data_IF_753251798652
#
_entry.id   IF_753251798652
#
_cell.length_a   1.000
_cell.length_b   1.000
_cell.length_c   1.000
_cell.angle_alpha   90.00
_cell.angle_beta   90.00
_cell.angle_gamma   90.00
#
_symmetry.space_group_name_H-M   'P 1'
#
loop_
_entity.id
_entity.type
_entity.pdbx_description
1 polymer ?
#
# COMPACT_ATOMS: atom_id res chain seq x y z
N UNK A 1 23.36 2.99 1.61
CA UNK A 1 24.47 1.80 1.37
C UNK A 1 23.46 0.94 1.86
N UNK A 2 23.30 -0.47 0.92
CA UNK A 2 22.67 -1.51 1.15
C UNK A 2 23.68 -2.93 1.84
N UNK A 3 22.86 -3.91 3.11
CA UNK A 3 23.26 -4.53 3.11
C UNK A 3 22.43 -5.65 3.83
N UNK A 4 22.37 -6.99 3.35
CA UNK A 4 21.88 -7.88 3.84
C UNK A 4 22.19 -9.28 4.82
N UNK A 5 21.79 -8.97 5.97
CA UNK A 5 22.59 -10.12 7.04
C UNK A 5 21.48 -10.96 7.37
N UNK A 6 21.75 -12.38 7.46
CA UNK A 6 21.26 -13.86 7.83
C UNK A 6 22.29 -14.47 8.86
N UNK A 7 21.61 -14.70 10.06
CA UNK A 7 22.32 -15.45 10.74
C UNK A 7 21.53 -16.24 11.82
N UNK A 8 22.52 -17.12 12.83
CA UNK A 8 22.15 -17.82 13.49
C UNK A 8 23.20 -17.84 14.94
N UNK A 9 22.34 -17.04 15.81
CA UNK A 9 22.80 -17.13 16.81
C UNK A 9 23.44 -18.01 17.66
N UNK A 10 24.93 -18.46 18.11
CA UNK A 10 25.30 -19.50 18.83
C UNK A 10 25.15 -19.24 20.28
N UNK A 11 25.67 -18.15 20.75
CA UNK A 11 25.37 -18.10 22.42
C UNK A 11 24.44 -16.54 22.79
N UNK A 12 24.13 -16.37 24.02
CA UNK A 12 23.44 -15.55 24.39
C UNK A 12 23.76 -14.22 24.29
N UNK A 13 22.72 -13.83 23.64
CA UNK A 13 23.64 -12.24 23.42
C UNK A 13 22.18 -11.16 23.16
N UNK A 14 22.53 -9.77 23.44
CA UNK A 14 21.37 -8.49 22.89
C UNK A 14 21.72 -9.09 21.47
N UNK A 15 20.09 -8.89 20.68
CA UNK A 15 20.10 -8.47 19.37
C UNK A 15 20.36 -7.35 19.11
N UNK A 16 20.54 -6.36 18.96
CA UNK A 16 21.67 -5.37 19.08
C UNK A 16 23.27 -5.40 18.82
N UNK A 17 23.56 -6.13 19.52
CA UNK A 17 24.70 -6.33 19.58
C UNK A 17 25.25 -7.55 18.62
N UNK A 18 24.78 -8.21 18.28
CA UNK A 18 24.73 -9.73 17.53
C UNK A 18 24.87 -9.29 16.00
N UNK A 19 23.93 -8.24 15.45
CA UNK A 19 23.48 -7.13 14.31
C UNK A 19 24.76 -6.77 14.08
N UNK A 20 24.90 -5.76 15.38
CA UNK A 20 26.02 -4.62 15.21
C UNK A 20 27.17 -5.38 15.09
N UNK A 21 27.93 -6.39 15.39
CA UNK A 21 28.94 -7.18 15.35
C UNK A 21 29.22 -7.83 14.23
N UNK A 22 28.51 -8.39 13.37
CA UNK A 22 28.02 -9.23 12.45
C UNK A 22 27.86 -8.18 10.86
N UNK A 23 27.13 -7.07 10.80
CA UNK A 23 27.07 -6.06 9.95
C UNK A 23 28.11 -5.12 9.95
N UNK A 24 29.13 -4.77 11.23
CA UNK A 24 29.45 -3.43 10.67
C UNK A 24 29.03 -2.91 11.52
N UNK A 25 27.62 -2.26 11.30
CA UNK A 25 27.29 -1.06 11.67
C UNK A 25 26.96 -0.51 12.77
N UNK A 26 27.13 0.85 12.68
CA UNK A 26 26.70 1.27 14.51
C UNK A 26 25.74 0.82 15.08
N UNK A 27 25.54 0.23 16.68
CA UNK A 27 24.54 0.28 17.33
C UNK A 27 23.43 1.00 16.62
N UNK A 28 23.40 2.24 16.94
CA UNK A 28 22.95 3.69 16.67
C UNK A 28 21.81 3.27 15.46
N UNK A 29 22.35 2.85 14.47
CA UNK A 29 21.72 2.88 12.81
C UNK A 29 21.03 1.09 13.32
N UNK A 30 21.20 0.21 14.32
CA UNK A 30 20.93 -1.18 13.74
C UNK A 30 19.73 -0.82 14.73
N UNK A 31 19.73 0.04 15.74
CA UNK A 31 17.98 0.62 16.72
C UNK A 31 17.22 1.27 15.98
N UNK A 32 17.71 1.75 14.81
CA UNK A 32 16.75 2.92 13.53
C UNK A 32 16.62 1.81 12.51
N UNK A 33 16.99 0.78 12.38
CA UNK A 33 16.64 -0.03 11.31
C UNK A 33 15.25 -0.76 11.97
N UNK A 34 15.81 -1.50 13.23
CA UNK A 34 15.04 -2.26 14.10
C UNK A 34 13.44 -1.93 13.93
N UNK A 35 13.25 -0.38 14.93
CA UNK A 35 12.22 0.54 15.08
C UNK A 35 11.35 0.52 13.89
N UNK A 36 12.21 0.77 12.50
CA UNK A 36 11.73 0.57 11.49
C UNK A 36 11.21 -0.18 10.68
N UNK A 37 11.79 -1.41 11.14
CA UNK A 37 10.96 -2.89 10.68
C UNK A 37 11.92 -3.83 9.92
N UNK A 38 12.66 -3.27 9.54
CA UNK A 38 13.96 -3.79 8.63
C UNK A 38 14.90 -4.83 9.46
N UNK A 39 14.47 -5.34 10.45
CA UNK A 39 14.83 -7.15 11.29
C UNK A 39 13.68 -7.88 11.32
N UNK A 40 14.36 -8.85 11.35
CA UNK A 40 13.41 -10.35 11.68
C UNK A 40 13.74 -11.49 12.57
N UNK A 41 13.02 -12.05 12.92
CA UNK A 41 13.53 -13.39 13.74
C UNK A 41 12.43 -14.36 13.59
N UNK A 42 12.62 -15.61 13.33
CA UNK A 42 12.33 -16.47 13.66
C UNK A 42 11.46 -17.03 14.83
N UNK A 43 10.09 -16.78 15.37
CA UNK A 43 9.56 -16.84 16.36
C UNK A 43 8.31 -17.84 16.49
N UNK A 44 8.21 -18.87 17.38
CA UNK A 44 7.27 -20.27 17.14
C UNK A 44 7.41 -20.58 15.81
N UNK A 45 7.96 -21.12 14.78
CA UNK A 45 7.68 -21.35 13.77
C UNK A 45 7.64 -19.78 12.54
N UNK A 46 6.80 -18.75 13.10
CA UNK A 46 6.61 -17.82 12.13
C UNK A 46 8.04 -16.77 12.18
N UNK A 47 8.01 -16.43 11.22
CA UNK A 47 8.99 -15.24 10.55
C UNK A 47 8.24 -13.74 11.69
N UNK A 48 8.71 -12.95 12.26
CA UNK A 48 7.90 -12.01 12.79
C UNK A 48 9.64 -10.92 12.71
N UNK A 49 8.60 -9.57 12.96
CA UNK A 49 9.68 -8.60 12.86
C UNK A 49 10.24 -7.91 14.58
N UNK A 50 11.71 -8.17 14.51
CA UNK A 50 11.99 -7.62 15.42
C UNK A 50 12.68 -6.38 16.34
N UNK A 51 11.76 -5.57 16.67
CA UNK A 51 11.63 -4.40 16.55
C UNK A 51 12.32 -4.31 18.40
N UNK A 52 12.24 -4.74 19.31
CA UNK A 52 12.95 -4.30 20.69
C UNK A 52 14.86 -4.92 19.99
N UNK A 53 15.32 -3.73 20.05
CA UNK A 53 17.20 -3.75 20.17
C UNK A 53 17.50 -4.25 21.50
N UNK A 54 17.02 -4.25 22.51
CA UNK A 54 17.14 -4.84 23.46
C UNK A 54 16.82 -6.53 23.85
N UNK A 55 16.19 -6.99 22.97
CA UNK A 55 15.70 -8.46 23.11
C UNK A 55 17.07 -9.41 23.63
N UNK A 56 16.67 -10.32 24.47
CA UNK A 56 18.24 -11.55 24.35
C UNK A 56 17.77 -12.18 23.70
N UNK A 57 18.60 -12.56 22.66
CA UNK A 57 18.39 -13.74 21.52
C UNK A 57 19.04 -15.16 22.24
N UNK A 58 18.17 -16.42 21.95
CA UNK A 58 19.07 -17.54 22.56
C UNK A 58 20.02 -18.20 21.32
N UNK A 59 20.78 -19.16 21.77
CA UNK A 59 21.29 -19.87 20.71
C UNK A 59 20.24 -20.60 19.62
N UNK A 60 20.68 -20.83 19.10
CA UNK A 60 19.49 -21.35 17.70
C UNK A 60 18.65 -20.35 17.33
N UNK A 61 18.62 -19.12 17.71
CA UNK A 61 17.73 -18.00 17.14
C UNK A 61 18.10 -17.31 15.51
N UNK A 62 17.87 -18.02 14.70
CA UNK A 62 17.56 -17.03 13.20
C UNK A 62 17.23 -15.37 13.47
N UNK A 63 17.75 -14.65 13.26
CA UNK A 63 17.65 -13.48 12.49
C UNK A 63 17.93 -13.02 11.31
N UNK A 64 17.41 -12.10 10.53
CA UNK A 64 17.76 -11.28 9.70
C UNK A 64 17.70 -9.87 9.66
N UNK A 65 18.34 -8.82 8.70
CA UNK A 65 18.49 -7.59 8.87
C UNK A 65 18.69 -7.12 7.12
N UNK A 66 17.72 -6.60 7.01
CA UNK A 66 17.34 -6.04 5.18
C UNK A 66 17.77 -4.48 5.59
N UNK A 67 18.78 -3.99 5.41
CA UNK A 67 19.33 -2.50 5.80
C UNK A 67 19.87 -2.18 4.72
N UNK A 68 19.03 -0.67 4.54
CA UNK A 68 19.04 0.01 3.36
C UNK A 68 18.83 1.76 3.72
N UNK A 69 20.11 2.75 3.49
CA UNK A 69 19.99 3.57 4.27
C UNK A 69 19.13 4.79 3.29
N UNK A 70 18.75 4.43 2.37
CA UNK A 70 18.21 5.32 1.20
C UNK A 70 16.68 4.72 1.93
N UNK A 71 16.00 3.71 2.09
CA UNK A 71 14.35 3.00 2.35
C UNK A 71 14.65 3.30 3.54
N UNK A 72 15.21 3.33 4.53
CA UNK A 72 15.11 3.84 5.91
C UNK A 72 15.19 4.79 6.42
N UNK A 73 16.04 6.27 5.49
CA UNK A 73 16.27 7.46 5.54
C UNK A 73 14.76 8.23 5.38
N UNK A 74 13.97 7.08 4.33
CA UNK A 74 12.77 8.08 4.00
C UNK A 74 11.72 8.02 4.86
N UNK A 75 11.22 9.42 5.07
CA UNK A 75 9.84 10.04 6.06
C UNK A 75 8.36 9.92 5.09
N UNK A 76 7.53 8.90 6.23
CA UNK A 76 6.17 8.73 5.21
C UNK A 76 5.24 9.99 5.42
N UNK A 77 4.78 10.21 4.30
CA UNK A 77 3.64 11.42 4.52
C UNK A 77 2.61 10.93 5.53
N UNK A 78 1.63 11.59 6.15
CA UNK A 78 0.71 10.98 6.52
C UNK A 78 -0.57 10.29 6.05
N UNK A 79 -1.12 9.63 6.38
CA UNK A 79 -2.64 8.98 5.60
C UNK A 79 -3.44 9.92 7.01
N UNK A 80 -4.70 10.24 6.19
CA UNK A 80 -6.07 10.97 6.99
C UNK A 80 -6.85 9.40 7.65
N UNK A 81 -6.84 9.21 9.05
CA UNK A 81 -8.24 8.61 9.70
C UNK A 81 -9.44 9.21 9.03
N UNK A 82 -10.40 8.80 8.00
CA UNK A 82 -11.44 9.63 7.97
C UNK A 82 -12.27 8.81 8.74
N UNK A 83 -12.64 7.29 9.28
CA UNK A 83 -13.43 6.85 9.97
C UNK A 83 -13.38 5.63 10.73
N UNK A 84 -12.93 5.85 11.80
CA UNK A 84 -12.95 4.29 12.55
C UNK A 84 -13.94 3.73 13.17
N UNK A 85 -14.41 2.59 12.41
CA UNK A 85 -15.73 1.98 12.45
C UNK A 85 -15.44 0.56 13.74
N UNK A 86 -14.39 0.84 14.55
CA UNK A 86 -14.22 -0.19 15.67
C UNK A 86 -13.62 -1.42 15.29
N UNK A 87 -13.49 -2.26 14.65
CA UNK A 87 -13.22 -3.82 14.10
C UNK A 87 -12.51 -3.31 12.43
N UNK A 88 -12.71 -2.38 12.16
CA UNK A 88 -11.69 -1.58 11.08
C UNK A 88 -12.00 -0.37 10.72
N UNK A 89 -11.50 0.30 10.33
CA UNK A 89 -11.61 1.57 9.87
C UNK A 89 -11.16 2.02 8.41
N UNK A 90 -11.67 3.54 8.04
CA UNK A 90 -11.27 4.44 6.51
C UNK A 90 -10.35 4.90 6.65
N UNK A 91 -9.30 4.83 5.73
CA UNK A 91 -8.04 5.62 5.15
C UNK A 91 -8.05 6.16 4.02
N UNK A 92 -7.81 7.69 4.02
CA UNK A 92 -7.26 8.30 2.90
C UNK A 92 -5.32 7.61 2.83
N UNK A 93 -4.76 7.00 1.80
CA UNK A 93 -3.63 7.13 2.10
C UNK A 93 -2.60 8.09 0.67
N UNK A 94 -1.59 9.04 1.23
CA UNK A 94 -1.54 9.61 0.08
C UNK A 94 -0.42 8.68 -1.16
N UNK A 95 -0.03 9.74 -2.21
CA UNK A 95 1.10 9.35 -2.77
C UNK A 95 2.66 8.67 -2.22
N UNK A 96 3.24 8.00 -2.68
CA UNK A 96 4.27 7.73 -2.01
C UNK A 96 4.28 6.66 -0.69
N UNK A 97 3.18 6.72 0.03
CA UNK A 97 2.95 5.60 1.15
C UNK A 97 2.72 4.59 0.16
N UNK A 98 3.44 3.34 1.04
CA UNK A 98 3.26 1.80 0.83
C UNK A 98 2.01 1.83 1.37
N UNK A 99 0.74 0.68 0.98
CA UNK A 99 -0.33 -0.23 1.80
C UNK A 99 0.37 -0.59 2.86
N UNK A 100 1.35 -1.82 2.45
CA UNK A 100 2.13 -2.76 3.88
C UNK A 100 3.46 -2.25 3.51
N UNK A 101 4.48 -2.91 4.47
CA UNK A 101 6.13 -2.72 4.42
C UNK A 101 6.37 -3.89 3.77
N UNK A 102 7.71 -3.31 3.46
CA UNK A 102 8.34 -5.10 2.93
C UNK A 102 9.42 -5.23 3.75
N UNK A 103 10.76 -6.31 3.15
CA UNK A 103 11.67 -6.69 4.11
C UNK A 103 12.21 -5.90 4.47
N UNK A 104 12.88 -4.72 4.04
CA UNK A 104 13.07 -3.96 3.75
C UNK A 104 13.10 -2.68 5.11
N UNK A 105 11.52 -2.59 5.44
CA UNK A 105 11.07 -1.54 6.43
C UNK A 105 9.63 -1.63 6.59
N UNK A 106 9.07 -1.23 7.35
CA UNK A 106 7.42 -0.76 7.24
C UNK A 106 7.15 0.44 7.88
N UNK A 107 7.74 1.31 8.57
CA UNK A 107 7.97 2.98 8.95
C UNK A 107 7.07 3.66 7.43
N UNK A 108 7.31 3.37 6.86
CA UNK A 108 6.66 4.14 5.66
C UNK A 108 5.05 3.20 4.48
N UNK A 109 4.63 2.58 5.39
CA UNK A 109 3.35 2.38 5.10
C UNK A 109 2.13 2.74 6.14
N UNK A 110 0.85 2.25 5.45
CA UNK A 110 -0.05 2.58 5.92
C UNK A 110 -0.46 1.88 7.02
N UNK A 111 -0.33 0.25 6.71
CA UNK A 111 -0.45 -0.57 7.68
C UNK A 111 0.22 0.23 9.09
N UNK A 112 1.73 0.54 8.78
CA UNK A 112 2.51 0.53 10.26
C UNK A 112 1.96 1.67 11.10
N UNK A 113 1.59 2.72 10.30
CA UNK A 113 1.13 4.17 10.92
C UNK A 113 0.20 4.07 11.31
N UNK A 114 -1.01 3.10 11.06
CA UNK A 114 -2.74 3.15 11.40
C UNK A 114 -2.06 1.94 12.20
N UNK A 115 -1.20 1.09 12.54
CA UNK A 115 -1.04 0.69 13.92
C UNK A 115 -0.61 1.59 15.08
N UNK A 116 0.49 1.93 14.62
CA UNK A 116 0.61 3.11 15.71
C UNK A 116 0.03 4.15 16.61
N UNK A 117 -0.98 4.89 15.12
CA UNK A 117 -2.25 5.87 15.88
C UNK A 117 -3.08 5.40 16.25
N UNK A 118 -3.51 3.80 16.41
CA UNK A 118 -4.43 3.45 16.75
C UNK A 118 -4.39 2.23 17.93
N UNK A 119 -2.81 1.95 18.20
CA UNK A 119 -2.52 1.44 19.40
C UNK A 119 -2.99 -0.11 19.25
N UNK A 120 -3.94 -0.54 17.95
CA UNK A 120 -4.02 -1.65 17.97
C UNK A 120 -3.64 -2.75 16.71
N UNK A 121 -3.70 -4.19 16.81
CA UNK A 121 -3.58 -4.50 15.09
C UNK A 121 -3.92 -4.30 14.11
N UNK A 122 -3.58 -4.21 13.36
CA UNK A 122 -3.94 -3.89 12.17
C UNK A 122 -3.59 -4.79 11.29
N UNK A 123 -4.64 -5.17 10.11
CA UNK A 123 -4.60 -6.45 8.98
C UNK A 123 -5.06 -5.87 7.63
N UNK A 124 -4.00 -5.68 6.95
CA UNK A 124 -3.91 -5.86 4.81
C UNK A 124 -5.56 -6.91 4.56
N UNK A 125 -6.78 -5.77 4.29
CA UNK A 125 -7.68 -6.03 3.53
C UNK A 125 -7.57 -5.83 2.37
N UNK A 126 -6.87 -5.41 1.52
CA UNK A 126 -6.90 -4.79 -0.08
C UNK A 126 -5.59 -4.11 -0.23
N UNK A 127 -5.32 -3.76 -1.58
CA UNK A 127 -4.09 -2.82 -1.99
C UNK A 127 -4.30 -1.84 -2.83
N UNK A 128 -4.08 -0.85 -2.46
CA UNK A 128 -3.37 0.39 -3.54
C UNK A 128 -1.73 0.37 -3.76
N UNK A 129 -1.66 0.99 -4.96
CA UNK A 129 -0.48 0.84 -5.58
C UNK A 129 0.52 1.67 -4.80
N UNK A 130 2.02 1.75 -4.58
CA UNK A 130 2.57 2.98 -3.89
C UNK A 130 1.93 4.39 -3.87
N UNK A 131 2.50 4.68 -5.81
CA UNK A 131 2.22 5.80 -6.56
C UNK A 131 0.52 6.24 -6.28
N UNK A 132 0.13 5.43 -6.06
CA UNK A 132 -1.63 5.77 -6.14
C UNK A 132 -2.24 6.42 -4.75
N UNK A 133 -3.03 7.20 -4.84
CA UNK A 133 -3.79 7.94 -3.81
C UNK A 133 -5.00 7.41 -3.39
N UNK A 134 -5.61 7.57 -2.42
CA UNK A 134 -6.88 7.22 -2.17
C UNK A 134 -7.73 6.19 -0.91
N UNK A 135 -8.94 5.84 -1.50
CA UNK A 135 -9.65 5.19 0.14
C UNK A 135 -8.67 3.51 0.18
N UNK A 136 -8.56 3.44 1.44
CA UNK A 136 -8.18 2.13 1.99
C UNK A 136 -8.81 1.71 3.04
N UNK A 137 -9.12 0.54 3.45
CA UNK A 137 -9.62 -0.03 4.63
C UNK A 137 -8.60 -0.65 5.16
N UNK A 138 -8.19 -0.62 6.40
CA UNK A 138 -7.74 -1.61 7.21
C UNK A 138 -8.61 -2.46 8.55
N UNK A 139 -8.21 -3.60 8.68
CA UNK A 139 -8.98 -3.89 9.53
C UNK A 139 -8.09 -4.56 10.76
N UNK A 140 -9.26 -4.48 12.14
CA UNK A 140 -8.27 -4.47 13.86
C UNK A 140 -8.32 -5.94 14.00
N UNK A 141 -9.28 -6.61 13.54
CA UNK A 141 -8.72 -8.25 14.32
C UNK A 141 -9.48 -9.46 12.94
N UNK A 142 -8.79 -10.52 13.71
CA UNK A 142 -8.18 -11.29 12.17
C UNK A 142 -9.94 -12.15 11.31
N UNK A 143 -10.88 -12.09 12.31
CA UNK A 143 -11.91 -12.29 11.69
C UNK A 143 -12.55 -10.95 10.97
N UNK A 144 -12.53 -10.07 11.35
CA UNK A 144 -12.28 -8.68 10.26
C UNK A 144 -11.78 -8.74 9.20
N UNK A 145 -10.47 -8.93 9.53
CA UNK A 145 -9.68 -8.88 8.23
C UNK A 145 -10.34 -10.36 6.95
N UNK A 146 -10.40 -11.50 7.74
CA UNK A 146 -10.80 -12.17 6.58
C UNK A 146 -12.59 -12.25 6.18
N UNK A 147 -13.12 -11.71 6.67
CA UNK A 147 -14.24 -11.22 6.09
C UNK A 147 -14.46 -10.27 5.14
N UNK A 148 -13.94 -9.18 5.23
CA UNK A 148 -13.25 -8.11 4.75
C UNK A 148 -12.69 -8.25 3.43
N UNK A 149 -11.59 -9.31 3.66
CA UNK A 149 -10.94 -9.95 2.43
C UNK A 149 -11.37 -10.42 1.46
N UNK A 150 -13.07 -11.42 1.79
CA UNK A 150 -13.79 -11.99 1.33
C UNK A 150 -14.56 -11.43 0.60
N UNK A 151 -14.77 -9.54 0.79
CA UNK A 151 -15.19 -8.95 -0.33
C UNK A 151 -14.17 -8.59 -1.33
N UNK A 152 -13.13 -8.12 -1.27
CA UNK A 152 -12.43 -7.86 -2.36
C UNK A 152 -12.15 -8.97 -3.48
N UNK A 153 -12.02 -10.14 -2.67
CA UNK A 153 -11.70 -11.71 -3.03
C UNK A 153 -13.07 -12.10 -4.09
N UNK A 154 -14.23 -11.58 -3.78
CA UNK A 154 -15.29 -11.84 -4.31
C UNK A 154 -15.45 -11.10 -5.22
N UNK A 155 -15.07 -10.04 -5.24
CA UNK A 155 -15.67 -8.59 -6.24
C UNK A 155 -17.13 -7.99 -5.91
N UNK A 156 -17.32 -7.94 -4.77
CA UNK A 156 -18.36 -7.65 -4.08
C UNK A 156 -18.17 -5.94 -3.75
N UNK A 157 -17.27 -5.28 -3.89
CA UNK A 157 -16.91 -4.39 -3.64
C UNK A 157 -16.85 -3.21 -4.91
N UNK A 158 -17.60 -2.31 -4.96
CA UNK A 158 -17.64 -1.57 -6.35
C UNK A 158 -15.95 -0.64 -5.63
N UNK A 159 -15.06 -0.35 -6.78
CA UNK A 159 -14.16 0.75 -6.49
C UNK A 159 -14.00 1.55 -7.62
N UNK A 160 -14.16 2.83 -7.25
CA UNK A 160 -14.30 4.09 -8.10
C UNK A 160 -13.24 4.68 -7.90
N UNK A 161 -12.41 5.35 -9.26
CA UNK A 161 -11.34 6.03 -9.10
C UNK A 161 -11.29 7.01 -10.04
N UNK A 162 -10.33 8.12 -9.98
CA UNK A 162 -10.19 9.49 -11.23
C UNK A 162 -9.41 9.06 -11.32
N UNK A 163 -8.90 9.51 -12.55
CA UNK A 163 -7.04 9.54 -13.21
C UNK A 163 -7.42 11.17 -14.13
N UNK A 164 -6.40 11.77 -14.10
CA UNK A 164 -6.11 12.06 -15.67
C UNK A 164 -5.36 11.93 -16.62
N UNK A 165 -5.45 11.38 -17.76
CA UNK A 165 -5.06 10.90 -18.87
C UNK A 165 -4.44 11.88 -19.57
N UNK A 166 -3.60 11.45 -20.51
CA UNK A 166 -2.92 11.87 -21.72
C UNK A 166 -4.05 11.67 -22.84
N UNK A 167 -3.87 12.81 -23.95
CA UNK A 167 -4.87 13.49 -24.79
C UNK A 167 -6.01 13.34 -24.31
N UNK A 168 -7.10 13.65 -25.51
CA UNK A 168 -8.61 13.82 -26.13
C UNK A 168 -9.19 12.31 -25.63
N UNK A 169 -9.92 12.08 -24.42
CA UNK A 169 -10.57 10.59 -24.42
C UNK A 169 -12.04 10.67 -24.67
N UNK A 170 -13.16 10.57 -25.08
CA UNK A 170 -14.47 10.54 -25.27
C UNK A 170 -14.83 9.62 -24.95
N UNK A 171 -14.91 8.69 -23.86
CA UNK A 171 -15.47 7.89 -23.49
C UNK A 171 -17.04 7.91 -22.32
N UNK A 172 -18.09 7.57 -22.94
CA UNK A 172 -19.02 7.19 -22.18
C UNK A 172 -19.64 5.71 -21.81
N UNK A 173 -18.90 5.37 -20.39
CA UNK A 173 -19.05 4.19 -20.07
C UNK A 173 -18.27 2.83 -20.58
N UNK A 174 -16.89 3.51 -21.20
CA UNK A 174 -15.96 2.23 -22.11
C UNK A 174 -15.73 1.40 -21.25
N UNK A 175 -16.13 0.10 -22.20
CA UNK A 175 -15.41 -1.09 -21.27
C UNK A 175 -14.45 -1.69 -22.46
N UNK A 176 -13.23 -1.34 -20.86
CA UNK A 176 -12.08 -2.18 -21.27
C UNK A 176 -11.54 -3.95 -20.83
N UNK A 177 -12.29 -4.82 -21.93
CA UNK A 177 -12.14 -6.09 -21.12
C UNK A 177 -10.64 -6.55 -22.01
N UNK A 178 -9.77 -6.40 -21.16
CA UNK A 178 -8.25 -6.88 -21.82
C UNK A 178 -7.68 -7.85 -20.80
N UNK A 179 -7.84 -8.79 -20.98
CA UNK A 179 -7.02 -9.82 -19.65
C UNK A 179 -5.55 -9.50 -19.47
N UNK A 180 -5.40 -9.13 -18.03
CA UNK A 180 -3.92 -8.88 -17.88
C UNK A 180 -3.10 -10.32 -17.06
N UNK A 181 -2.02 -10.61 -17.15
CA UNK A 181 -0.88 -11.55 -16.83
C UNK A 181 -2.08 -12.85 -16.79
N UNK A 182 -2.83 -13.20 -17.83
CA UNK A 182 -3.49 -14.12 -18.18
C UNK A 182 -5.04 -14.30 -17.51
N UNK A 183 -4.93 -13.45 -16.66
CA UNK A 183 -6.73 -13.13 -16.24
C UNK A 183 -7.25 -12.35 -16.42
N UNK A 184 -8.83 -12.82 -16.47
CA UNK A 184 -9.51 -11.50 -16.42
C UNK A 184 -9.54 -10.01 -15.67
N UNK A 185 -9.95 -9.48 -16.62
CA UNK A 185 -9.65 -7.91 -15.90
C UNK A 185 -10.07 -7.32 -16.53
N UNK A 186 -11.50 -6.50 -16.11
CA UNK A 186 -12.28 -5.59 -17.03
C UNK A 186 -12.58 -3.90 -15.73
N UNK A 187 -12.06 -2.78 -16.87
CA UNK A 187 -13.02 -1.82 -16.24
C UNK A 187 -13.37 -0.97 -17.03
N UNK A 188 -14.46 -0.26 -16.90
CA UNK A 188 -15.07 0.81 -16.99
C UNK A 188 -14.35 2.34 -16.92
N UNK A 189 -15.10 2.98 -18.71
CA UNK A 189 -14.26 4.59 -18.01
C UNK A 189 -15.60 5.30 -18.78
N UNK A 190 -15.51 6.36 -17.68
CA UNK A 190 -15.86 7.72 -18.21
C UNK A 190 -15.62 9.11 -18.33
N UNK A 191 -16.06 9.17 -19.31
CA UNK A 191 -14.94 11.08 -19.23
C UNK A 191 -15.80 12.10 -18.40
N UNK A 192 -14.86 12.21 -17.40
CA UNK A 192 -15.45 13.69 -16.17
C UNK A 192 -15.21 14.92 -17.07
N UNK A 193 -14.30 15.43 -17.58
CA UNK A 193 -14.04 17.06 -18.34
C UNK A 193 -12.89 16.08 -18.99
N UNK A 194 -12.72 17.46 -20.87
CA UNK A 194 -12.00 17.12 -21.35
C UNK A 194 -10.85 18.89 -21.25
N UNK A 195 -9.36 18.29 -21.10
CA UNK A 195 -8.75 19.87 -21.47
C UNK A 195 -8.02 19.99 -22.43
N UNK A 196 -8.32 20.56 -23.20
CA UNK A 196 -8.04 20.84 -24.65
C UNK A 196 -6.58 21.74 -24.79
N UNK A 197 -6.63 22.56 -23.98
CA UNK A 197 -5.50 23.22 -23.73
C UNK A 197 -4.09 22.66 -23.24
N UNK A 198 -4.36 21.49 -22.57
CA UNK A 198 -3.20 20.68 -21.96
C UNK A 198 -2.68 19.50 -22.61
N UNK A 199 -3.74 19.25 -23.11
CA UNK A 199 -4.11 17.57 -24.10
C UNK A 199 -4.61 16.46 -23.11
N UNK A 200 -4.84 16.85 -22.21
CA UNK A 200 -5.88 15.97 -20.97
C UNK A 200 -7.02 15.83 -20.90
N UNK A 201 -7.71 14.78 -20.23
CA UNK A 201 -9.15 14.45 -20.05
C UNK A 201 -8.73 13.54 -18.62
N UNK A 202 -9.64 14.25 -17.59
CA UNK A 202 -10.20 13.55 -16.71
C UNK A 202 -11.26 12.18 -16.85
N UNK A 203 -10.79 11.84 -16.19
CA UNK A 203 -12.21 10.29 -16.49
C UNK A 203 -12.46 9.56 -14.83
N UNK A 204 -13.57 8.85 -15.25
CA UNK A 204 -13.95 7.82 -13.82
C UNK A 204 -13.51 6.80 -14.03
N UNK A 205 -13.29 5.83 -13.49
CA UNK A 205 -12.61 4.51 -13.28
C UNK A 205 -13.42 3.48 -13.01
N UNK A 206 -13.90 2.49 -12.93
CA UNK A 206 -14.49 1.70 -12.07
C UNK A 206 -13.84 -0.08 -12.70
N UNK A 207 -13.50 -0.66 -11.67
CA UNK A 207 -13.03 -1.88 -11.68
C UNK A 207 -13.50 -2.73 -10.92
N UNK A 208 -13.91 -4.08 -11.44
CA UNK A 208 -14.79 -5.11 -11.06
C UNK A 208 -13.35 -6.14 -10.16
N UNK A 209 -12.28 -6.21 -10.95
CA UNK A 209 -11.26 -6.74 -10.46
C UNK A 209 -9.95 -5.78 -10.01
N UNK A 210 -8.89 -6.53 -9.67
CA UNK A 210 -7.70 -5.66 -8.81
C UNK A 210 -6.19 -5.95 -9.12
N UNK A 211 -5.97 -6.70 -11.00
CA UNK A 211 -5.03 -6.81 -11.03
C UNK A 211 -3.85 -5.71 -11.10
N UNK A 212 -2.42 -6.25 -10.87
CA UNK A 212 -1.56 -5.06 -10.69
C UNK A 212 -1.12 -4.51 -11.68
N UNK A 213 -1.26 -2.83 -11.22
CA UNK A 213 -1.78 -1.95 -12.41
C UNK A 213 -2.61 -2.09 -13.16
N UNK A 214 -3.76 -2.39 -13.30
CA UNK A 214 -4.88 -2.80 -13.74
C UNK A 214 -5.32 -1.46 -15.06
N UNK A 215 -5.57 -0.23 -14.09
CA UNK A 215 -6.06 0.76 -14.45
C UNK A 215 -4.89 1.57 -15.51
N UNK A 216 -3.80 1.46 -14.85
CA UNK A 216 -3.11 1.60 -15.73
C UNK A 216 -2.31 1.78 -17.21
N UNK A 217 -2.58 0.02 -16.91
CA UNK A 217 -1.97 -0.42 -18.07
C UNK A 217 -3.50 -0.64 -19.48
N UNK A 218 -4.59 -0.59 -18.97
CA UNK A 218 -5.53 -0.83 -19.65
C UNK A 218 -6.00 0.96 -20.34
N UNK A 219 -5.39 1.80 -19.54
CA UNK A 219 -5.76 3.01 -20.00
C UNK A 219 -4.37 3.31 -20.80
N UNK A 220 -3.21 3.41 -20.91
CA UNK A 220 -2.21 3.01 -21.83
C UNK A 220 -2.34 2.08 -23.20
N UNK A 221 -3.16 0.98 -22.88
CA UNK A 221 -3.38 0.04 -23.69
C UNK A 221 -4.57 0.61 -24.95
N UNK A 222 -4.73 1.35 -24.60
CA UNK A 222 -5.89 2.32 -25.73
C UNK A 222 -5.44 3.68 -26.00
N UNK A 223 -4.05 4.07 -25.66
CA UNK A 223 -3.35 4.95 -26.06
C UNK A 223 -3.70 6.11 -25.04
N UNK A 224 -4.27 6.06 -23.98
CA UNK A 224 -4.65 7.10 -23.32
C UNK A 224 -3.83 6.82 -21.81
N UNK A 225 -2.38 7.06 -22.12
CA UNK A 225 -1.40 6.95 -20.63
C UNK A 225 -1.93 7.79 -19.63
N UNK A 226 -2.23 7.07 -18.24
CA UNK A 226 -2.31 8.35 -16.89
C UNK A 226 -0.88 9.34 -16.79
N UNK A 227 -1.13 10.58 -16.83
CA UNK A 227 -0.30 11.96 -16.17
C UNK A 227 0.59 11.27 -15.08
N UNK A 228 1.54 10.92 -15.33
CA UNK A 228 2.94 11.01 -14.35
C UNK A 228 3.20 9.39 -14.59
N UNK A 229 2.77 8.92 -15.20
CA UNK A 229 2.99 7.14 -14.92
C UNK A 229 4.40 7.10 -15.67
N UNK A 230 5.04 7.17 -14.86
CA UNK A 230 6.65 6.85 -15.26
C UNK A 230 6.85 5.29 -15.80
N UNK A 231 5.63 4.06 -15.75
CA UNK A 231 6.03 2.87 -16.41
C UNK A 231 5.14 2.85 -17.38
N UNK A 232 3.93 3.32 -17.74
CA UNK A 232 3.08 3.08 -18.64
C UNK A 232 2.90 4.23 -19.61
N UNK A 233 3.22 5.85 -19.26
CA UNK A 233 3.75 6.94 -20.09
C UNK A 233 4.67 7.90 -19.58
N UNK A 234 4.17 9.09 -19.68
CA UNK A 234 5.48 9.97 -18.96
C UNK A 234 5.58 10.54 -17.67
N UNK A 235 6.86 10.85 -17.17
CA UNK A 235 6.68 11.20 -15.75
C UNK A 235 6.01 12.36 -15.69
N UNK A 236 5.59 13.36 -14.84
CA UNK A 236 5.10 14.74 -14.54
C UNK A 236 5.39 15.00 -12.75
N UNK A 237 5.71 16.16 -12.80
CA UNK A 237 6.16 16.81 -11.57
C UNK A 237 4.92 16.41 -10.51
N UNK A 238 3.56 16.19 -10.67
CA UNK A 238 2.73 16.11 -9.95
C UNK A 238 2.38 14.96 -8.95
N UNK A 239 3.79 13.86 -10.29
CA UNK A 239 3.23 12.24 -9.85
C UNK A 239 2.18 11.81 -10.71
N UNK A 240 1.76 10.69 -10.23
CA UNK A 240 0.88 9.29 -10.41
C UNK A 240 -0.67 10.26 -10.68
N UNK A 241 -1.05 10.93 -11.61
CA UNK A 241 -2.43 11.72 -11.71
C UNK A 241 -3.72 9.91 -11.42
N UNK A 242 -3.70 9.22 -10.07
CA UNK A 242 -4.57 8.14 -9.94
C UNK A 242 -5.04 8.13 -8.59
N UNK A 243 -6.75 8.15 -8.16
CA UNK A 243 -6.94 8.04 -6.91
C UNK A 243 -7.87 7.13 -6.67
N UNK A 244 -8.37 6.60 -5.43
CA UNK A 244 -9.79 5.82 -4.84
C UNK A 244 -9.95 6.83 -4.56
N UNK A 245 -11.26 6.91 -5.14
CA UNK A 245 -11.91 7.93 -4.72
C UNK A 245 -13.59 7.54 -4.33
N UNK A 246 -13.78 6.13 -4.43
CA UNK A 246 -15.05 5.35 -3.92
C UNK A 246 -15.17 3.87 -3.66
N UNK A 247 -15.43 3.66 -2.36
CA UNK A 247 -15.55 2.16 -1.89
C UNK A 247 -17.14 1.79 -1.49
N UNK A 248 -17.82 1.14 -2.28
CA UNK A 248 -19.18 1.01 -1.98
C UNK A 248 -19.55 -1.00 -1.52
N UNK A 249 -19.95 -1.84 -0.45
CA UNK A 249 -20.05 -2.58 -0.12
C UNK A 249 -21.24 -2.90 1.19
N UNK A 250 -21.44 -4.00 1.04
CA UNK A 250 -22.28 -4.46 2.18
C UNK A 250 -21.56 -4.85 3.42
N UNK A 251 -21.35 -4.24 4.48
CA UNK A 251 -20.49 -4.92 5.57
C UNK A 251 -20.61 -6.15 6.12
N UNK A 252 -19.90 -6.59 6.03
CA UNK A 252 -20.16 -8.17 6.32
C UNK A 252 -20.08 -8.70 8.02
N UNK A 253 -19.81 -7.57 8.67
CA UNK A 253 -19.64 -7.55 10.00
C UNK A 253 -21.54 -6.92 10.67
N UNK A 254 -21.71 -6.48 9.73
CA UNK A 254 -23.24 -5.18 10.13
C UNK A 254 -24.01 -5.60 9.20
N UNK A 255 -24.42 -6.18 8.07
CA UNK A 255 -24.90 -6.25 6.95
C UNK A 255 -25.70 -5.04 6.51
N UNK A 256 -24.81 -3.65 7.10
CA UNK A 256 -25.14 -2.60 6.31
C UNK A 256 -24.42 -1.82 5.14
N UNK A 257 -25.34 -1.30 4.51
CA UNK A 257 -24.71 -0.37 3.29
C UNK A 257 -23.96 0.38 3.52
N UNK A 258 -22.55 0.55 3.18
CA UNK A 258 -21.50 1.41 3.48
C UNK A 258 -20.87 1.77 1.76
N UNK A 259 -21.29 3.49 1.71
CA UNK A 259 -20.62 3.98 0.61
C UNK A 259 -19.81 4.76 1.23
N UNK A 260 -18.24 5.59 0.67
CA UNK A 260 -17.18 5.91 1.23
C UNK A 260 -16.76 6.77 -0.36
N UNK A 261 -16.45 7.77 0.35
CA UNK A 261 -16.21 8.54 -0.45
C UNK A 261 -14.61 9.50 0.11
N UNK A 262 -13.56 10.01 -0.76
CA UNK A 262 -12.84 10.20 -0.59
C UNK A 262 -12.91 12.00 -0.25
N UNK A 263 -12.07 12.66 0.43
CA UNK A 263 -12.53 14.51 0.70
C UNK A 263 -12.65 14.88 -0.34
N UNK A 264 -12.91 15.79 -0.55
CA UNK A 264 -12.56 17.19 -1.85
C UNK A 264 -12.17 17.34 -1.44
N UNK A 265 -10.54 16.82 -1.68
CA UNK A 265 -9.11 17.91 -1.33
C UNK A 265 -9.86 19.03 -2.68
N UNK A 266 -9.58 20.28 -2.38
CA UNK A 266 -9.61 21.75 -3.13
C UNK A 266 -8.30 21.99 -3.63
N UNK A 267 -6.91 21.43 -3.93
CA UNK A 267 -5.88 21.26 -4.57
C UNK A 267 -5.58 20.02 -5.01
N UNK A 268 -5.46 19.89 -6.11
CA UNK A 268 -4.82 19.46 -7.56
C UNK A 268 -4.77 20.52 -9.22
#
# INVERSE_FOLDING_TARGET
MRRTLDLTVSESQLAVDALAEASGLPKQRIKDAMAKGACWWAQKGKQVRLRKAKRELKPGTRIQLFYDDQVLGLKPEQPDLLEDLGRYSLWYKPHGLLAQGSQWGDHCSLLRLAEVALSRPCYLVHRLDADAAGLMLVAHDSKAAGALSQLFSGRTVTKTYRATVTGQLNADDLIIDAPLDGKESVSRVTTLAIHPDENTTDVQVLIETGRKHQIRRHLAGIGHAIVGDRLYGSAHPSGLCLKAVQLQFVCPLTGKARNFSAPSRKTD
#
